data_IF_969724795871
#
_entry.id   IF_969724795871
#
_cell.length_a   1.000
_cell.length_b   1.000
_cell.length_c   1.000
_cell.angle_alpha   90.00
_cell.angle_beta   90.00
_cell.angle_gamma   90.00
#
_symmetry.space_group_name_H-M   'P 1'
#
loop_
_entity.id
_entity.type
_entity.pdbx_description
1 polymer ?
#
# COMPACT_ATOMS: atom_id res chain seq x y z
N UNK A 1 -11.39 -20.69 -1.07
CA UNK A 1 -11.52 -21.06 0.40
C UNK A 1 -10.71 -19.69 0.78
N UNK A 2 -11.64 -19.05 1.94
CA UNK A 2 -11.81 -17.87 2.38
C UNK A 2 -10.48 -17.72 3.48
N UNK A 3 -9.50 -17.50 2.92
CA UNK A 3 -8.64 -16.89 3.74
C UNK A 3 -8.43 -15.34 4.17
N UNK A 4 -8.11 -14.76 5.44
CA UNK A 4 -8.39 -13.44 5.61
C UNK A 4 -6.97 -12.80 4.44
N UNK A 5 -7.49 -11.58 4.27
CA UNK A 5 -6.67 -10.60 3.67
C UNK A 5 -5.49 -10.17 4.24
N UNK A 6 -4.41 -10.17 3.96
CA UNK A 6 -3.58 -9.38 4.65
C UNK A 6 -2.70 -8.51 4.50
N UNK A 7 -2.63 -7.48 5.23
CA UNK A 7 -2.01 -6.32 4.32
C UNK A 7 -1.31 -5.66 5.48
N UNK A 8 -0.54 -5.30 4.87
CA UNK A 8 1.41 -4.66 5.10
C UNK A 8 0.68 -3.46 5.23
N UNK A 9 1.09 -2.61 6.36
CA UNK A 9 0.92 -1.31 6.67
C UNK A 9 2.51 -0.44 6.62
N UNK A 10 2.88 0.64 6.23
CA UNK A 10 4.47 1.32 6.81
C UNK A 10 4.29 2.59 5.75
N UNK A 11 4.77 3.60 6.73
CA UNK A 11 5.27 4.67 6.23
C UNK A 11 6.38 5.01 5.22
N UNK A 12 6.98 5.31 3.63
CA UNK A 12 7.60 5.47 3.29
C UNK A 12 8.65 6.74 3.84
N UNK A 13 10.12 6.08 4.29
CA UNK A 13 10.90 7.36 4.76
C UNK A 13 11.12 7.15 6.00
N UNK A 14 11.40 8.52 6.49
CA UNK A 14 11.56 9.14 8.03
C UNK A 14 9.96 10.37 8.25
N UNK A 15 9.18 9.69 8.42
CA UNK A 15 7.96 10.57 8.68
C UNK A 15 7.38 10.28 10.27
N UNK A 16 7.29 11.53 11.28
CA UNK A 16 7.25 11.09 12.66
C UNK A 16 5.45 10.72 12.55
N UNK A 17 4.76 11.54 11.30
CA UNK A 17 3.47 11.49 11.36
C UNK A 17 2.77 10.37 11.04
N UNK A 18 2.17 9.66 12.15
CA UNK A 18 1.11 8.13 11.74
C UNK A 18 -0.08 8.26 12.04
N UNK A 19 -0.85 8.95 12.77
CA UNK A 19 -2.26 9.30 13.07
C UNK A 19 -2.95 8.83 11.96
N UNK A 20 -2.75 8.82 10.61
CA UNK A 20 -3.59 8.94 9.49
C UNK A 20 -3.50 7.17 9.07
N UNK A 21 -2.06 6.75 9.14
CA UNK A 21 -1.91 5.32 9.24
C UNK A 21 -2.70 4.62 10.19
N UNK A 22 -2.64 4.65 11.33
CA UNK A 22 -3.14 4.11 12.33
C UNK A 22 -4.55 3.76 12.09
N UNK A 23 -5.40 4.87 12.08
CA UNK A 23 -7.03 5.03 11.78
C UNK A 23 -6.63 3.63 10.70
N UNK A 24 -6.42 3.95 9.47
CA UNK A 24 -6.28 2.78 8.24
C UNK A 24 -6.38 1.31 8.69
N UNK A 25 -5.48 1.25 9.39
CA UNK A 25 -4.43 0.09 9.99
C UNK A 25 -5.95 -0.35 11.11
N UNK A 26 -6.81 0.58 12.26
CA UNK A 26 -7.86 -0.16 12.69
C UNK A 26 -9.21 -0.40 11.59
N UNK A 27 -9.36 0.11 10.97
CA UNK A 27 -10.66 0.48 9.75
C UNK A 27 -10.33 -1.01 8.66
N UNK A 28 -9.15 -1.14 8.36
CA UNK A 28 -9.10 -2.57 7.73
C UNK A 28 -9.57 -3.75 8.64
N UNK A 29 -8.61 -3.77 9.97
CA UNK A 29 -9.05 -4.73 11.21
C UNK A 29 -10.57 -4.77 11.47
N UNK A 30 -11.05 -3.88 11.13
CA UNK A 30 -12.64 -3.72 11.12
C UNK A 30 -13.87 -4.38 10.33
N UNK A 31 -12.42 -4.28 9.13
CA UNK A 31 -13.46 -4.98 8.17
C UNK A 31 -12.92 -6.61 7.59
N UNK A 32 -12.11 -7.28 9.11
CA UNK A 32 -11.60 -8.73 9.10
C UNK A 32 -10.90 -8.57 8.62
N UNK A 33 -9.84 -8.22 8.37
CA UNK A 33 -8.37 -8.21 7.48
C UNK A 33 -7.32 -8.46 8.26
N UNK A 34 -6.23 -9.12 8.19
CA UNK A 34 -4.86 -8.83 9.28
C UNK A 34 -4.31 -8.05 8.82
N UNK A 35 -3.73 -7.40 9.73
CA UNK A 35 -2.93 -6.21 9.18
C UNK A 35 -1.50 -6.38 10.12
N UNK A 36 -0.47 -6.13 9.45
CA UNK A 36 0.47 -5.96 9.88
C UNK A 36 1.28 -4.25 10.04
N UNK A 37 1.69 -4.19 10.94
CA UNK A 37 2.01 -2.53 10.68
C UNK A 37 3.13 -1.95 11.55
N UNK A 38 4.06 -1.48 10.38
CA UNK A 38 5.53 -1.68 10.45
C UNK A 38 6.12 -0.38 10.96
N UNK A 39 5.60 0.97 10.92
CA UNK A 39 5.94 1.97 10.87
C UNK A 39 6.62 2.55 9.72
N UNK A 40 7.49 3.39 10.48
CA UNK A 40 8.58 3.89 9.59
C UNK A 40 9.27 2.90 8.64
N UNK A 41 9.75 2.73 7.32
CA UNK A 41 10.00 2.03 6.68
C UNK A 41 10.93 2.40 5.23
N UNK A 42 11.92 1.94 4.97
CA UNK A 42 12.87 2.07 3.39
C UNK A 42 12.05 0.85 2.66
N UNK A 43 12.07 0.80 1.58
CA UNK A 43 11.62 0.22 0.68
C UNK A 43 12.00 -1.37 0.38
N UNK A 44 13.48 -1.37 0.89
CA UNK A 44 13.76 -2.74 1.11
C UNK A 44 12.92 -3.25 2.50
N UNK A 45 12.90 -2.58 3.09
CA UNK A 45 12.63 -3.46 4.66
C UNK A 45 10.95 -3.91 4.30
N UNK A 46 10.04 -3.34 3.60
CA UNK A 46 8.53 -3.19 3.01
C UNK A 46 8.78 -4.19 2.45
N UNK A 47 9.20 -4.41 1.03
CA UNK A 47 9.26 -5.42 0.14
C UNK A 47 10.00 -7.19 1.14
N UNK A 48 10.36 -6.80 1.47
CA UNK A 48 11.33 -7.67 2.61
C UNK A 48 10.31 -8.70 3.55
N UNK A 49 10.31 -7.56 4.14
CA UNK A 49 8.76 -8.44 4.93
C UNK A 49 7.39 -8.39 4.47
N UNK A 50 7.02 -8.34 3.80
CA UNK A 50 5.76 -8.10 2.61
C UNK A 50 5.91 -9.68 2.23
N UNK A 51 7.23 -9.76 1.55
CA UNK A 51 7.95 -11.58 1.29
C UNK A 51 7.36 -12.53 2.12
N UNK A 52 8.38 -12.48 3.51
CA UNK A 52 8.42 -13.55 4.72
C UNK A 52 6.87 -13.37 5.22
N UNK A 53 5.88 -12.42 5.65
CA UNK A 53 5.14 -12.08 5.88
C UNK A 53 3.55 -13.04 4.99
N UNK A 54 3.90 -12.96 3.52
CA UNK A 54 2.78 -13.43 2.77
C UNK A 54 1.26 -12.75 2.59
N UNK A 55 2.43 -11.50 2.61
CA UNK A 55 1.15 -10.51 2.35
C UNK A 55 0.27 -10.11 1.13
N UNK A 56 -1.31 -9.52 0.91
CA UNK A 56 -1.86 -10.00 -0.05
C UNK A 56 -1.97 -8.27 -0.41
N UNK A 57 -1.37 -7.13 0.04
CA UNK A 57 -1.73 -5.98 -0.01
C UNK A 57 -0.22 -4.90 0.83
N UNK A 58 -0.11 -4.02 -0.05
CA UNK A 58 0.97 -3.29 0.56
C UNK A 58 0.39 -1.94 0.41
N UNK A 59 -0.11 -1.24 1.81
CA UNK A 59 -0.21 0.35 1.77
C UNK A 59 0.60 0.76 2.32
N UNK A 60 1.34 1.86 1.86
CA UNK A 60 2.24 3.29 2.32
C UNK A 60 1.60 4.16 2.53
N UNK A 61 1.99 4.79 3.48
CA UNK A 61 2.10 6.44 3.60
C UNK A 61 3.34 7.42 3.29
N UNK A 62 2.90 8.53 2.96
CA UNK A 62 4.05 9.34 2.42
C UNK A 62 3.44 11.04 2.93
N UNK A 63 4.40 11.76 3.40
CA UNK A 63 4.08 13.16 3.85
C UNK A 63 5.18 13.83 3.25
N UNK A 64 5.87 13.53 3.35
CA UNK A 64 7.35 14.71 2.85
C UNK A 64 7.90 14.87 1.98
N UNK A 65 7.18 14.33 0.61
CA UNK A 65 7.35 15.19 -0.54
C UNK A 65 8.45 13.67 -1.47
N UNK A 66 8.48 13.10 -0.71
CA UNK A 66 9.13 11.64 -1.30
C UNK A 66 8.61 10.93 -1.59
N UNK A 67 7.12 10.68 -1.91
CA UNK A 67 6.60 9.65 -2.18
C UNK A 67 6.62 9.40 -4.09
N UNK A 68 7.18 10.33 -4.60
CA UNK A 68 7.46 10.29 -5.75
C UNK A 68 8.96 8.84 -6.25
N UNK A 69 9.86 9.28 -5.20
CA UNK A 69 11.51 8.99 -5.52
C UNK A 69 11.03 7.52 -4.17
N UNK A 70 10.42 7.54 -3.05
CA UNK A 70 10.53 6.13 -2.46
C UNK A 70 9.68 5.57 -3.16
N UNK A 71 8.37 5.82 -3.77
CA UNK A 71 7.14 4.98 -4.40
C UNK A 71 7.62 4.62 -5.10
N UNK A 72 8.58 4.60 -6.32
CA UNK A 72 9.45 4.32 -7.04
C UNK A 72 10.47 3.37 -7.07
N UNK A 73 11.27 3.73 -6.19
CA UNK A 73 12.06 2.83 -5.28
C UNK A 73 11.34 1.40 -4.80
N UNK A 74 10.03 1.54 -3.96
CA UNK A 74 9.25 0.13 -3.62
C UNK A 74 8.85 -0.47 -5.33
N UNK A 75 8.59 0.08 -5.64
CA UNK A 75 8.00 -0.56 -6.79
C UNK A 75 9.03 -1.42 -7.85
N UNK A 76 10.21 -0.89 -7.86
CA UNK A 76 11.71 -1.10 -8.72
C UNK A 76 11.92 -2.46 -7.42
N UNK A 77 12.06 -2.28 -6.31
CA UNK A 77 12.15 -3.44 -5.98
C UNK A 77 11.29 -4.40 -5.72
N UNK A 78 10.11 -4.49 -5.57
CA UNK A 78 9.15 -5.37 -6.08
C UNK A 78 9.13 -6.22 -6.98
N UNK A 79 9.46 -5.43 -8.49
CA UNK A 79 9.69 -6.04 -9.69
C UNK A 79 11.09 -7.00 -9.73
N UNK A 80 11.93 -6.65 -8.88
CA UNK A 80 13.13 -7.42 -8.66
C UNK A 80 13.00 -8.14 -8.23
N UNK A 81 12.65 -8.95 -7.18
CA UNK A 81 11.71 -9.79 -6.60
C UNK A 81 10.60 -10.84 -7.01
N UNK A 82 10.16 -10.05 -8.27
CA UNK A 82 8.68 -10.90 -8.95
C UNK A 82 7.94 -10.58 -8.21
N UNK A 83 7.61 -9.99 -7.95
CA UNK A 83 6.58 -9.61 -6.69
C UNK A 83 5.18 -8.42 -7.49
N UNK A 84 5.81 -7.54 -8.22
CA UNK A 84 5.23 -6.46 -8.14
C UNK A 84 3.58 -6.81 -8.97
N UNK A 85 3.66 -7.71 -9.75
CA UNK A 85 2.23 -7.94 -10.21
C UNK A 85 1.17 -9.22 -9.07
N UNK A 86 1.61 -9.45 -8.37
CA UNK A 86 1.08 -10.37 -7.55
C UNK A 86 0.42 -9.94 -6.40
N UNK A 87 1.10 -9.01 -5.97
CA UNK A 87 0.66 -7.84 -4.96
C UNK A 87 0.14 -6.64 -5.13
N UNK A 88 -1.12 -6.33 -4.06
CA UNK A 88 -1.74 -5.19 -4.43
C UNK A 88 -0.70 -3.47 -3.68
N UNK A 89 -0.50 -2.74 -4.39
CA UNK A 89 -0.04 -1.69 -3.84
C UNK A 89 -0.74 -0.65 -3.71
N UNK A 90 -0.92 0.23 -2.58
CA UNK A 90 -1.58 1.29 -2.36
C UNK A 90 -1.24 2.50 -1.69
N UNK A 91 -1.47 3.82 -2.00
CA UNK A 91 -0.62 4.52 -1.19
C UNK A 91 -1.39 6.01 -1.02
N UNK A 92 -1.40 6.49 0.33
CA UNK A 92 -1.73 7.27 0.63
C UNK A 92 -0.98 8.96 1.41
N UNK A 93 -1.43 9.70 0.77
CA UNK A 93 -0.65 11.34 1.32
C UNK A 93 -0.81 12.33 0.70
N UNK A 94 -0.20 13.31 0.98
CA UNK A 94 -0.68 14.83 1.02
C UNK A 94 0.26 14.90 -0.69
N UNK A 95 -0.09 14.89 -1.82
CA UNK A 95 0.42 14.86 -3.05
C UNK A 95 -0.60 15.93 -3.84
N UNK A 96 0.51 16.30 -5.52
CA UNK A 96 -1.32 17.08 -6.54
C UNK A 96 -0.98 16.08 -7.10
N UNK A 97 -2.56 16.47 -7.97
CA UNK A 97 -3.28 15.47 -8.59
C UNK A 97 -2.08 15.04 -9.87
N UNK A 98 -1.44 15.90 -10.31
CA UNK A 98 -0.21 15.25 -11.23
C UNK A 98 0.76 14.70 -10.48
N UNK A 99 1.10 14.44 -9.37
CA UNK A 99 1.97 13.53 -8.54
C UNK A 99 1.14 12.19 -8.86
N UNK A 100 0.06 12.31 -8.06
CA UNK A 100 -1.08 11.46 -8.24
C UNK A 100 -0.92 10.52 -9.60
N UNK A 101 -1.65 11.29 -10.52
CA UNK A 101 -1.16 10.50 -11.57
C UNK A 101 0.76 9.87 -12.44
N UNK A 102 1.67 10.72 -11.63
CA UNK A 102 2.19 9.83 -11.31
C UNK A 102 2.56 8.44 -10.80
N UNK A 103 2.24 8.65 -9.83
CA UNK A 103 2.06 7.24 -8.46
C UNK A 103 1.62 5.94 -9.30
N UNK A 104 0.37 6.05 -10.06
CA UNK A 104 -0.41 5.58 -10.55
C UNK A 104 0.33 4.73 -11.94
N UNK A 105 1.42 5.56 -12.51
CA UNK A 105 1.84 5.22 -13.82
C UNK A 105 2.91 4.37 -13.38
N UNK A 106 3.38 4.49 -12.36
CA UNK A 106 4.22 3.62 -11.80
C UNK A 106 4.27 2.67 -10.88
N UNK A 107 2.62 2.51 -10.74
CA UNK A 107 2.28 0.88 -10.90
C UNK A 107 1.68 1.07 -9.28
N UNK A 108 1.37 1.65 -8.88
CA UNK A 108 0.25 1.87 -7.35
C UNK A 108 -1.42 1.34 -8.26
N UNK A 109 -1.76 0.85 -7.27
CA UNK A 109 -2.90 0.34 -7.84
C UNK A 109 -4.04 1.01 -7.24
N UNK A 110 -3.78 1.66 -5.98
CA UNK A 110 -4.50 2.75 -5.06
C UNK A 110 -3.99 4.04 -4.77
N UNK A 111 -4.60 5.30 -5.43
CA UNK A 111 -3.74 6.61 -4.89
C UNK A 111 -4.64 7.27 -3.99
N UNK A 112 -4.43 7.27 -2.99
CA UNK A 112 -5.29 8.42 -1.45
C UNK A 112 -4.97 9.38 -0.85
N UNK A 113 -6.06 10.61 -1.49
CA UNK A 113 -5.44 12.08 -1.19
C UNK A 113 -5.95 12.25 0.21
N UNK A 114 -5.76 13.25 0.79
CA UNK A 114 -6.09 13.46 2.27
C UNK A 114 -7.68 13.77 2.36
N UNK A 115 -8.61 13.10 2.80
CA UNK A 115 -9.60 13.12 2.98
C UNK A 115 -10.77 12.06 2.69
N UNK A 116 -9.54 11.21 1.71
CA UNK A 116 -10.09 9.53 1.35
C UNK A 116 -10.84 9.07 2.12
N UNK A 117 -12.37 8.52 2.08
CA UNK A 117 -13.19 8.43 3.06
C UNK A 117 -12.58 6.45 3.31
N UNK A 118 -13.10 5.93 4.69
CA UNK A 118 -12.76 4.37 4.86
C UNK A 118 -13.20 3.74 3.96
N UNK A 119 -14.41 3.79 3.46
CA UNK A 119 -15.41 3.15 2.14
C UNK A 119 -14.70 3.23 1.05
N UNK A 120 -13.86 4.43 0.24
CA UNK A 120 -13.42 4.54 -0.76
C UNK A 120 -12.23 3.29 -0.65
N UNK A 121 -10.77 3.45 0.27
CA UNK A 121 -9.77 2.65 0.62
C UNK A 121 -10.75 1.54 0.58
N UNK A 122 -11.27 0.65 1.35
CA UNK A 122 -11.64 -0.56 1.05
C UNK A 122 -12.15 -1.04 -0.13
N UNK A 123 -13.14 -0.36 -0.66
CA UNK A 123 -13.73 -0.92 -1.84
C UNK A 123 -12.40 -0.63 -2.82
N UNK A 124 -11.92 0.13 -2.74
CA UNK A 124 -10.61 0.28 -3.77
C UNK A 124 -9.52 -0.78 -3.65
N UNK A 125 -9.09 -1.48 -2.76
CA UNK A 125 -8.50 -2.30 -1.88
C UNK A 125 -9.02 -4.02 -2.28
N UNK A 126 -10.13 -3.67 -2.43
CA UNK A 126 -11.15 -5.18 -2.64
C UNK A 126 -10.94 -5.74 -3.81
N UNK A 127 -11.61 -4.21 -5.03
CA UNK A 127 -10.92 -4.07 -6.36
C UNK A 127 -10.39 -4.59 -6.51
N UNK A 128 -8.85 -4.22 -6.42
CA UNK A 128 -7.28 -4.26 -6.60
C UNK A 128 -7.19 -5.81 -6.53
N UNK A 129 -7.64 -6.55 -5.17
CA UNK A 129 -7.12 -7.59 -5.32
C UNK A 129 -8.00 -8.53 -6.24
N UNK A 130 -9.13 -8.59 -6.69
CA UNK A 130 -10.36 -9.41 -7.22
C UNK A 130 -9.79 -8.69 -8.64
N UNK A 131 -9.13 -7.46 -9.25
CA UNK A 131 -8.31 -7.88 -10.53
C UNK A 131 -7.18 -8.65 -10.52
N UNK A 132 -6.38 -8.81 -9.47
CA UNK A 132 -4.99 -9.41 -9.46
C UNK A 132 -5.39 -10.98 -9.67
N UNK A 133 -6.07 -11.27 -8.67
CA UNK A 133 -7.15 -12.60 -8.45
C UNK A 133 -7.11 -13.16 -9.82
N UNK A 134 -8.24 -12.78 -10.73
CA UNK A 134 -8.54 -12.30 -12.18
C UNK A 134 -7.53 -13.02 -13.13
N UNK A 135 -6.45 -12.00 -12.99
CA UNK A 135 -5.20 -11.86 -14.00
C UNK A 135 -4.07 -13.44 -13.72
N UNK A 136 -4.61 -13.72 -12.57
CA UNK A 136 -3.34 -15.25 -12.15
C UNK A 136 -4.40 -16.73 -12.57
N UNK A 137 -5.73 -16.40 -12.78
CA UNK A 137 -6.72 -17.19 -13.25
C UNK A 137 -6.85 -17.70 -14.59
#
# INVERSE_FOLDING_TARGET
>A
MNRKVKVLLAKLGLDVHNRGLVIVAMELRDEGMEVIYLGNCMPDEIITTAIQEQVDVIGVSSLGGAHLSLGSLLMQKAAEKGFKEELVFLIGGVFSPEDADELVKIGFDGVYPPGSSRAAIVTGLKEALAEKQAADS
#
